data_IF_757948085970
#
_entry.id   IF_757948085970
#
_cell.length_a   1.000
_cell.length_b   1.000
_cell.length_c   1.000
_cell.angle_alpha   90.00
_cell.angle_beta   90.00
_cell.angle_gamma   90.00
#
_symmetry.space_group_name_H-M   'P 1'
#
loop_
_entity.id
_entity.type
_entity.pdbx_description
1 polymer ?
#
# COMPACT_ATOMS: atom_id res chain seq x y z
N UNK A 1 23.14 25.80 4.27
CA UNK A 1 23.81 25.58 2.90
C UNK A 1 22.57 26.77 2.20
N UNK A 2 23.01 27.92 1.70
CA UNK A 2 22.44 29.39 0.75
C UNK A 2 21.92 28.41 -0.36
N UNK A 3 20.69 28.45 -0.86
CA UNK A 3 20.49 28.10 -1.84
C UNK A 3 20.49 29.34 -2.59
N UNK A 4 21.44 29.92 -3.69
CA UNK A 4 21.58 30.44 -4.79
C UNK A 4 20.08 30.36 -5.90
N UNK A 5 18.86 31.17 -5.93
CA UNK A 5 18.39 30.73 -7.45
C UNK A 5 18.98 31.67 -8.67
N UNK A 6 18.69 31.05 -9.53
CA UNK A 6 19.37 31.10 -10.52
C UNK A 6 17.92 31.77 -11.84
N UNK A 7 18.12 32.69 -12.64
CA UNK A 7 16.78 32.82 -13.51
C UNK A 7 16.90 31.55 -14.76
N UNK A 8 17.78 30.26 -14.72
CA UNK A 8 17.97 29.36 -15.34
C UNK A 8 16.88 28.14 -15.28
N UNK A 9 16.25 27.72 -16.08
CA UNK A 9 15.08 26.41 -15.75
C UNK A 9 15.71 25.45 -15.16
N UNK A 10 14.63 24.99 -14.55
CA UNK A 10 14.75 23.76 -13.64
C UNK A 10 15.04 22.35 -14.61
N UNK A 11 15.81 21.16 -14.55
CA UNK A 11 16.37 20.44 -14.70
C UNK A 11 16.32 18.99 -13.91
N UNK A 12 15.69 18.38 -14.57
CA UNK A 12 15.58 16.79 -13.64
C UNK A 12 17.11 15.86 -13.87
N UNK A 13 17.63 15.69 -12.60
CA UNK A 13 18.86 15.23 -13.03
C UNK A 13 18.94 13.46 -12.13
N UNK A 14 19.26 12.81 -12.79
CA UNK A 14 19.09 11.32 -11.97
C UNK A 14 20.16 11.21 -10.57
N UNK A 15 19.97 10.98 -9.69
CA UNK A 15 21.02 10.81 -8.49
C UNK A 15 21.64 9.51 -8.60
N UNK A 16 21.02 8.51 -9.29
CA UNK A 16 21.75 7.23 -9.08
C UNK A 16 22.99 6.66 -9.81
N UNK A 17 23.02 7.81 -10.91
CA UNK A 17 24.05 8.02 -12.14
C UNK A 17 24.81 8.84 -11.56
N UNK A 18 26.47 9.44 -12.29
CA UNK A 18 27.18 10.79 -11.92
C UNK A 18 27.44 10.96 -13.32
N UNK A 19 26.30 10.44 -14.63
CA UNK A 19 26.43 11.39 -15.52
C UNK A 19 24.82 11.78 -15.38
N UNK A 20 23.65 11.57 -14.47
CA UNK A 20 23.05 11.90 -14.33
C UNK A 20 22.05 11.61 -15.45
N UNK A 21 22.32 11.01 -15.99
CA UNK A 21 20.70 10.20 -17.16
C UNK A 21 20.33 8.91 -16.41
N UNK A 22 18.73 9.27 -16.43
CA UNK A 22 17.87 7.98 -16.02
C UNK A 22 18.26 6.92 -16.88
N UNK A 23 18.61 6.21 -16.68
CA UNK A 23 18.16 4.38 -17.41
C UNK A 23 17.56 3.70 -16.29
N UNK A 24 16.44 2.51 -16.56
CA UNK A 24 15.55 1.67 -16.39
C UNK A 24 16.57 0.57 -15.32
N UNK A 25 17.97 0.42 -15.74
CA UNK A 25 18.49 -0.42 -15.34
C UNK A 25 19.38 0.47 -13.87
N UNK A 26 19.79 1.45 -14.02
CA UNK A 26 19.90 2.17 -12.79
C UNK A 26 18.95 2.26 -11.72
N UNK A 27 17.42 2.28 -12.11
CA UNK A 27 16.64 2.18 -11.36
C UNK A 27 16.32 1.10 -10.42
N UNK A 28 15.89 0.09 -11.46
CA UNK A 28 15.36 -1.53 -10.67
C UNK A 28 16.61 -1.68 -10.36
N UNK A 29 18.48 -1.61 -10.26
CA UNK A 29 19.36 -1.87 -9.02
C UNK A 29 19.37 -1.43 -8.02
N UNK A 30 19.44 0.39 -8.35
CA UNK A 30 18.48 0.99 -6.29
C UNK A 30 17.40 0.33 -6.28
N UNK A 31 16.01 0.04 -6.73
CA UNK A 31 14.64 -0.55 -6.15
C UNK A 31 14.97 -1.67 -5.83
N UNK A 32 16.20 -2.74 -6.18
CA UNK A 32 16.57 -3.52 -5.39
C UNK A 32 17.48 -3.67 -4.62
N UNK A 33 18.24 -2.65 -4.27
CA UNK A 33 19.22 -2.85 -3.62
C UNK A 33 19.46 -1.86 -2.47
N UNK A 34 18.14 -1.00 -2.19
CA UNK A 34 18.09 0.20 -1.03
C UNK A 34 17.00 0.20 -0.46
N UNK A 35 16.34 -1.27 -0.17
CA UNK A 35 15.67 -1.38 1.26
C UNK A 35 14.70 -3.11 1.35
N UNK A 36 14.36 -3.57 2.55
CA UNK A 36 13.97 -4.87 2.75
C UNK A 36 12.67 -4.94 1.57
N UNK A 37 13.41 -6.17 1.03
CA UNK A 37 12.06 -7.06 -0.01
C UNK A 37 10.74 -7.26 1.03
N UNK A 38 9.76 -6.23 1.27
CA UNK A 38 8.64 -6.26 2.00
C UNK A 38 7.85 -7.02 2.95
N UNK A 39 7.64 -6.80 4.01
CA UNK A 39 7.88 -7.55 5.15
C UNK A 39 7.03 -8.12 5.00
N UNK A 40 6.18 -9.02 3.79
CA UNK A 40 5.23 -9.57 3.65
C UNK A 40 5.57 -10.95 2.99
N UNK A 41 6.63 -11.30 3.13
CA UNK A 41 7.52 -12.67 2.65
C UNK A 41 6.58 -13.65 3.08
N UNK A 42 5.96 -13.14 4.58
CA UNK A 42 5.62 -14.91 5.26
C UNK A 42 4.13 -15.38 4.44
N UNK A 43 3.07 -14.15 4.11
CA UNK A 43 1.90 -14.38 3.53
C UNK A 43 2.65 -15.07 2.00
N UNK A 44 3.63 -15.28 1.11
CA UNK A 44 3.96 -15.85 -0.29
C UNK A 44 4.11 -16.95 0.36
N UNK A 45 4.78 -18.03 1.54
CA UNK A 45 5.07 -19.14 2.14
C UNK A 45 4.34 -19.44 2.43
N UNK A 46 2.90 -19.03 2.43
CA UNK A 46 1.60 -19.63 3.29
C UNK A 46 1.30 -20.95 2.21
N UNK A 47 1.09 -22.51 2.74
CA UNK A 47 0.46 -23.31 1.68
C UNK A 47 -1.40 -22.86 1.95
N UNK A 48 -1.88 -22.14 0.94
CA UNK A 48 -2.87 -21.43 0.82
C UNK A 48 -3.07 -21.28 -1.24
N UNK A 49 -4.47 -21.30 -1.72
CA UNK A 49 -4.32 -20.78 -3.14
C UNK A 49 -3.81 -19.11 -3.29
N UNK A 50 -3.28 -19.00 -4.52
CA UNK A 50 -2.82 -17.48 -5.01
C UNK A 50 -4.24 -16.61 -4.25
N UNK A 51 -5.29 -17.12 -4.73
CA UNK A 51 -6.89 -15.97 -4.47
C UNK A 51 -6.32 -15.68 -3.09
N UNK A 52 -6.23 -16.49 -2.46
CA UNK A 52 -6.28 -16.18 -0.66
C UNK A 52 -4.97 -15.46 -0.38
N UNK A 53 -3.98 -15.89 -0.61
CA UNK A 53 -2.45 -14.69 -0.70
C UNK A 53 -2.55 -13.10 -1.71
N UNK A 54 -3.21 -13.39 -2.25
CA UNK A 54 -3.68 -11.91 -3.55
C UNK A 54 -4.44 -10.79 -1.83
N UNK A 55 -5.40 -11.62 -1.41
CA UNK A 55 -6.20 -11.39 -0.48
C UNK A 55 -5.77 -10.63 0.79
N UNK A 56 -4.90 -11.57 1.41
CA UNK A 56 -4.25 -11.54 2.77
C UNK A 56 -3.31 -10.15 2.57
N UNK A 57 -2.65 -10.07 1.15
CA UNK A 57 -1.98 -9.31 0.86
C UNK A 57 -2.26 -7.66 0.65
N UNK A 58 -3.62 -7.54 0.32
CA UNK A 58 -4.37 -6.25 0.22
C UNK A 58 -5.02 -5.95 1.90
N UNK A 59 -5.22 -7.13 2.74
CA UNK A 59 -5.68 -6.80 4.08
C UNK A 59 -4.32 -6.51 4.83
N UNK A 60 -3.37 -6.97 4.33
CA UNK A 60 -1.78 -6.04 5.15
C UNK A 60 -1.61 -4.75 4.52
N UNK A 61 -1.88 -4.95 3.32
CA UNK A 61 -1.95 -3.35 2.88
C UNK A 61 -2.78 -2.47 3.00
N UNK A 62 -4.15 -2.39 3.82
CA UNK A 62 -4.78 -1.68 3.65
C UNK A 62 -5.82 -1.07 2.88
N UNK A 63 -6.31 -1.84 1.88
CA UNK A 63 -6.41 -1.47 0.68
C UNK A 63 -7.84 -2.37 0.28
N UNK A 64 -8.35 -3.15 1.19
CA UNK A 64 -9.84 -3.52 0.62
C UNK A 64 -10.52 -2.68 0.73
N UNK A 65 -11.55 -2.90 -0.03
CA UNK A 65 -13.39 -2.59 -0.18
C UNK A 65 -14.07 -2.57 0.97
N UNK A 66 -13.63 -2.29 2.21
CA UNK A 66 -13.93 -1.47 3.57
C UNK A 66 -14.68 -0.46 3.39
N UNK A 67 -15.70 -0.17 4.14
CA UNK A 67 -16.89 1.05 3.90
C UNK A 67 -15.84 2.58 4.32
N UNK A 68 -15.12 1.99 5.44
CA UNK A 68 -14.10 3.02 5.69
C UNK A 68 -13.05 3.58 4.27
N UNK A 69 -12.26 2.36 3.67
CA UNK A 69 -11.99 2.90 2.77
C UNK A 69 -12.51 3.25 1.25
N UNK A 70 -13.82 2.91 1.38
CA UNK A 70 -14.91 3.29 0.31
C UNK A 70 -14.71 4.97 0.40
N UNK A 71 -15.28 4.86 1.99
CA UNK A 71 -15.18 6.95 2.23
C UNK A 71 -13.88 7.56 1.51
N UNK A 72 -13.41 7.12 2.25
CA UNK A 72 -11.52 8.00 1.91
C UNK A 72 -11.65 7.87 0.29
N UNK A 73 -12.48 7.54 -0.58
CA UNK A 73 -12.63 7.28 -1.59
C UNK A 73 -13.44 7.84 -2.50
N UNK A 74 -13.94 8.92 -1.76
CA UNK A 74 -15.26 10.09 -1.74
C UNK A 74 -16.40 9.18 -2.34
N UNK A 75 -16.79 7.42 -1.97
CA UNK A 75 -17.45 7.13 -2.70
C UNK A 75 -18.99 7.30 -1.04
N UNK A 76 -20.74 7.49 -1.80
CA UNK A 76 -21.39 7.88 -1.54
C UNK A 76 -22.09 6.56 -0.43
N UNK A 77 -22.39 7.00 1.02
CA UNK A 77 -23.18 6.07 1.36
C UNK A 77 -22.63 5.75 2.47
N UNK A 78 -23.00 5.02 3.70
CA UNK A 78 -22.62 4.78 5.15
C UNK A 78 -21.48 4.40 5.69
N UNK A 79 -20.77 4.05 6.71
CA UNK A 79 -19.75 3.38 7.19
C UNK A 79 -20.09 2.65 7.69
N UNK A 80 -21.29 1.93 8.40
CA UNK A 80 -21.95 1.06 8.92
C UNK A 80 -21.89 -0.05 8.59
N UNK A 81 -21.28 -1.02 9.60
CA UNK A 81 -21.08 -2.40 8.84
C UNK A 81 -22.77 -2.91 8.78
N UNK A 82 -21.93 -4.02 7.57
CA UNK A 82 -23.71 -4.56 7.47
C UNK A 82 -24.16 -5.96 7.97
N UNK A 83 -23.58 -6.06 9.35
CA UNK A 83 -23.68 -7.09 10.05
C UNK A 83 -23.63 -6.98 11.32
N UNK A 84 -23.79 -5.27 12.19
CA UNK A 84 -23.69 -4.95 13.42
C UNK A 84 -23.53 -3.30 13.12
N UNK A 85 -23.64 -2.70 14.25
CA UNK A 85 -24.49 -1.61 14.31
C UNK A 85 -22.60 -0.27 14.55
N UNK A 86 -22.19 -1.25 14.49
CA UNK A 86 -20.49 -0.20 14.63
C UNK A 86 -20.08 0.21 13.04
N UNK A 87 -19.06 0.95 12.70
CA UNK A 87 -18.53 1.25 11.65
C UNK A 87 -17.46 0.09 11.57
N UNK A 88 -17.52 -0.02 10.15
CA UNK A 88 -16.93 -1.15 8.52
C UNK A 88 -15.35 -0.99 8.25
N UNK A 89 -14.51 -1.20 9.44
CA UNK A 89 -13.42 -1.32 9.29
C UNK A 89 -12.47 -2.28 9.16
N UNK A 90 -11.70 -2.80 8.68
CA UNK A 90 -10.66 -4.17 8.24
C UNK A 90 -10.60 -4.75 9.35
N UNK A 91 -9.90 -3.97 10.39
CA UNK A 91 -10.47 -4.76 11.90
C UNK A 91 -11.67 -5.53 12.72
N UNK A 92 -12.63 -4.27 12.63
CA UNK A 92 -13.73 -4.81 12.84
C UNK A 92 -14.18 -5.92 11.96
N UNK A 93 -14.43 -5.83 10.64
CA UNK A 93 -15.08 -6.90 9.41
C UNK A 93 -14.52 -8.09 9.83
N UNK A 94 -12.91 -7.96 10.56
CA UNK A 94 -12.25 -9.72 10.20
C UNK A 94 -12.08 -10.53 11.81
N UNK A 95 -11.86 -9.06 12.93
CA UNK A 95 -11.99 -9.48 14.04
C UNK A 95 -12.76 -9.10 15.13
N UNK A 96 -13.18 -8.32 15.32
CA UNK A 96 -14.19 -7.27 15.86
C UNK A 96 -15.78 -7.50 16.10
N UNK A 97 -16.36 -7.90 14.59
CA UNK A 97 -17.41 -7.91 14.28
C UNK A 97 -17.99 -9.20 14.87
N UNK A 98 -19.77 -9.38 15.17
CA UNK A 98 -19.86 -10.45 15.96
C UNK A 98 -20.43 -11.48 15.35
N UNK A 99 -20.23 -11.12 14.28
CA UNK A 99 -20.57 -12.66 12.97
C UNK A 99 -19.13 -13.14 12.49
N UNK A 100 -18.06 -12.34 12.75
CA UNK A 100 -16.50 -12.90 12.54
C UNK A 100 -16.41 -13.32 13.53
N UNK A 101 -16.67 -13.41 14.94
CA UNK A 101 -16.56 -14.20 16.27
C UNK A 101 -17.05 -15.68 16.65
N UNK A 102 -18.52 -15.56 15.25
CA UNK A 102 -19.12 -16.81 15.29
C UNK A 102 -18.70 -17.83 14.24
N UNK A 103 -18.01 -17.02 13.29
CA UNK A 103 -17.37 -18.16 12.58
C UNK A 103 -15.99 -18.75 12.71
#
# INVERSE_FOLDING_TARGET
>A
IEVRLSNVPDSTHWKLTKNGIFTVKSFYTDLINSGPISRSLHIWKIKVPLRIKIFMWFVHKQVILTKDNLLKRRWVGNSRCCFCAQDETIQHLFIECPLAKLL
#
